data_IF_204595968949
#
_entry.id   IF_204595968949
#
_cell.length_a   1.000
_cell.length_b   1.000
_cell.length_c   1.000
_cell.angle_alpha   90.00
_cell.angle_beta   90.00
_cell.angle_gamma   90.00
#
_symmetry.space_group_name_H-M   'P 1'
#
loop_
_entity.id
_entity.type
_entity.pdbx_description
1 polymer ?
#
# COMPACT_ATOMS: atom_id res chain seq x y z
N UNK A 1 -1.90 25.37 13.61
CA UNK A 1 -2.85 24.45 12.50
C UNK A 1 -3.62 25.77 11.34
N UNK A 2 -3.36 26.06 10.38
CA UNK A 2 -3.82 26.82 9.07
C UNK A 2 -5.14 26.88 8.80
N UNK A 3 -5.30 27.68 8.11
CA UNK A 3 -7.18 27.26 7.91
C UNK A 3 -7.36 26.36 7.22
N UNK A 4 -8.64 25.67 7.45
CA UNK A 4 -9.59 24.06 6.41
C UNK A 4 -9.44 24.63 5.37
N UNK A 5 -8.58 23.99 4.42
CA UNK A 5 -9.12 24.28 3.13
C UNK A 5 -10.54 24.22 2.45
N UNK A 6 -10.84 24.63 1.72
CA UNK A 6 -12.01 24.20 0.24
C UNK A 6 -11.59 22.89 0.01
N UNK A 7 -10.51 22.33 -0.02
CA UNK A 7 -10.54 21.00 -1.04
C UNK A 7 -10.33 19.96 0.06
N UNK A 8 -11.04 20.30 1.23
CA UNK A 8 -11.27 19.18 2.11
C UNK A 8 -12.82 18.77 2.18
N UNK A 9 -13.12 17.36 2.27
CA UNK A 9 -14.15 16.62 1.84
C UNK A 9 -14.51 15.72 3.36
N UNK A 10 -15.63 14.81 3.26
CA UNK A 10 -16.19 14.36 4.62
C UNK A 10 -14.86 12.88 5.07
N UNK A 11 -14.45 12.91 3.77
CA UNK A 11 -12.87 11.50 3.98
C UNK A 11 -11.87 12.15 4.43
N UNK A 12 -11.42 13.12 3.76
CA UNK A 12 -10.13 13.94 3.70
C UNK A 12 -10.23 15.50 4.23
N UNK A 13 -9.14 15.89 4.88
CA UNK A 13 -9.15 17.53 5.77
C UNK A 13 -7.68 17.61 5.03
N UNK A 14 -7.84 18.94 4.37
CA UNK A 14 -6.59 19.45 3.53
C UNK A 14 -6.64 20.47 5.06
N UNK A 15 -5.50 21.19 4.94
CA UNK A 15 -4.81 22.61 5.33
C UNK A 15 -3.82 22.96 4.27
N UNK A 16 -4.28 24.96 4.26
CA UNK A 16 -3.62 25.26 3.78
C UNK A 16 -1.83 25.11 4.12
N UNK A 17 -1.20 25.35 3.44
CA UNK A 17 0.36 25.59 3.47
C UNK A 17 1.43 26.13 2.01
N UNK A 18 2.52 26.93 2.94
CA UNK A 18 3.02 27.17 2.01
C UNK A 18 4.54 26.77 2.29
N UNK A 19 5.29 26.07 1.73
CA UNK A 19 6.30 25.34 1.90
C UNK A 19 7.29 24.82 0.94
N UNK A 20 8.36 24.48 0.65
CA UNK A 20 9.21 24.10 -0.61
C UNK A 20 10.03 22.83 0.15
N UNK A 21 9.55 21.38 -0.28
CA UNK A 21 10.23 19.88 -0.03
C UNK A 21 10.74 19.55 -0.92
N UNK A 22 12.33 19.31 -1.25
CA UNK A 22 13.10 18.40 -2.32
C UNK A 22 13.00 19.25 -3.53
N UNK A 23 12.31 20.91 -3.48
CA UNK A 23 12.54 21.39 -4.64
C UNK A 23 10.83 21.18 -4.83
N UNK A 24 10.25 20.94 -4.66
CA UNK A 24 8.86 21.05 -5.00
C UNK A 24 7.65 21.92 -3.89
N UNK A 25 6.96 22.55 -4.46
CA UNK A 25 5.93 23.48 -3.97
C UNK A 25 4.49 22.96 -3.32
N UNK A 26 5.07 22.93 -1.86
CA UNK A 26 3.73 22.29 -1.62
C UNK A 26 2.58 23.73 -0.83
N UNK A 27 1.36 23.17 -1.60
CA UNK A 27 0.36 24.40 -0.91
C UNK A 27 -0.41 23.98 -0.47
N UNK A 28 -0.85 22.69 -0.14
CA UNK A 28 -1.79 21.68 0.83
C UNK A 28 -1.16 20.91 1.39
N UNK A 29 -1.21 20.37 2.56
CA UNK A 29 -1.21 19.28 3.68
C UNK A 29 -2.52 18.45 3.91
N UNK A 30 -2.67 17.07 3.10
CA UNK A 30 -4.34 16.20 3.54
C UNK A 30 -3.74 15.55 4.61
N UNK A 31 -4.81 15.07 5.46
CA UNK A 31 -4.97 14.43 6.70
C UNK A 31 -6.21 13.79 6.06
N UNK A 32 -5.92 12.39 6.10
CA UNK A 32 -7.10 11.61 5.54
C UNK A 32 -7.53 11.04 6.42
N UNK A 33 -9.19 11.10 7.05
CA UNK A 33 -9.69 9.79 7.56
C UNK A 33 -9.49 8.76 7.44
N UNK A 34 -9.51 7.86 8.21
CA UNK A 34 -9.17 6.44 8.01
C UNK A 34 -10.61 6.22 7.73
N UNK A 35 -10.37 5.26 6.51
CA UNK A 35 -11.89 4.28 6.22
C UNK A 35 -12.13 3.03 6.87
N UNK A 36 -12.70 2.86 8.05
CA UNK A 36 -12.84 1.92 8.86
C UNK A 36 -12.74 0.83 7.98
N UNK A 37 -13.71 0.85 6.53
CA UNK A 37 -13.65 0.04 5.96
C UNK A 37 -13.09 -0.52 4.69
N UNK A 38 -12.03 0.01 4.51
CA UNK A 38 -10.75 0.14 3.55
C UNK A 38 -9.90 -0.40 4.16
N UNK A 39 -9.64 -1.79 4.30
CA UNK A 39 -8.49 -2.29 4.95
C UNK A 39 -7.01 -2.35 4.43
N UNK A 40 -7.22 -1.85 2.94
CA UNK A 40 -5.87 -1.81 2.10
C UNK A 40 -6.08 -0.55 1.37
N UNK A 41 -5.00 0.40 2.11
CA UNK A 41 -4.80 1.73 1.67
C UNK A 41 -3.97 1.59 0.93
N UNK A 42 -2.81 0.46 0.09
CA UNK A 42 -2.01 0.49 -1.11
C UNK A 42 -1.65 -0.97 -1.07
N UNK A 43 -1.44 -0.95 -2.84
CA UNK A 43 -1.29 -1.90 -2.88
C UNK A 43 0.42 -2.21 -3.61
N UNK A 44 1.12 -3.13 -3.24
CA UNK A 44 2.82 -3.08 -3.92
C UNK A 44 2.87 -4.66 -4.36
N UNK A 45 3.90 -4.06 -5.85
CA UNK A 45 4.44 -5.36 -6.31
C UNK A 45 6.04 -5.32 -5.53
N UNK A 46 6.32 -6.62 -5.43
CA UNK A 46 7.38 -7.36 -4.97
C UNK A 46 8.53 -7.66 -5.42
N UNK A 47 9.64 -7.51 -6.60
CA UNK A 47 10.65 -8.61 -7.12
C UNK A 47 11.37 -9.09 -6.13
N UNK A 48 11.39 -10.51 -5.91
CA UNK A 48 12.11 -11.31 -4.66
C UNK A 48 13.20 -12.04 -5.45
N UNK A 49 14.15 -12.53 -5.25
CA UNK A 49 15.31 -13.24 -6.00
C UNK A 49 14.83 -14.43 -5.50
N UNK A 50 14.59 -14.48 -4.07
CA UNK A 50 14.15 -16.13 -3.43
C UNK A 50 12.52 -16.84 -3.74
N UNK A 51 12.14 -16.42 -4.71
CA UNK A 51 10.37 -16.66 -5.10
C UNK A 51 10.24 -18.30 -4.79
N UNK A 52 11.00 -18.87 -5.30
CA UNK A 52 10.61 -20.61 -5.40
C UNK A 52 10.61 -20.83 -3.63
N UNK A 53 11.77 -20.28 -2.95
CA UNK A 53 11.39 -20.86 -1.55
C UNK A 53 10.43 -19.97 -0.76
N UNK A 54 10.64 -19.00 -1.09
CA UNK A 54 9.30 -18.12 0.05
C UNK A 54 7.74 -18.93 -0.44
N UNK A 55 7.36 -19.25 -1.73
CA UNK A 55 6.48 -20.27 -2.36
C UNK A 55 6.52 -21.40 -1.17
N UNK A 56 7.12 -22.26 -1.48
CA UNK A 56 7.68 -23.57 -0.57
C UNK A 56 7.20 -23.52 0.54
N UNK A 57 7.98 -22.50 1.32
CA UNK A 57 7.28 -21.97 2.64
C UNK A 57 6.26 -21.66 3.57
N UNK A 58 5.26 -20.73 2.50
CA UNK A 58 4.38 -19.84 2.89
C UNK A 58 2.90 -20.14 2.78
N UNK A 59 3.49 -20.48 1.54
CA UNK A 59 1.74 -20.52 0.55
C UNK A 59 0.95 -21.85 0.80
N UNK A 60 0.97 -22.87 2.27
CA UNK A 60 -0.02 -23.60 2.35
C UNK A 60 0.62 -23.33 4.00
N UNK A 61 1.50 -23.03 4.77
CA UNK A 61 1.35 -22.53 6.19
C UNK A 61 0.81 -20.95 6.57
N UNK A 62 0.00 -20.40 6.02
CA UNK A 62 -0.60 -19.62 6.62
C UNK A 62 -1.98 -19.29 5.51
N UNK A 63 -2.60 -18.18 5.99
CA UNK A 63 -4.24 -17.93 4.83
C UNK A 63 -3.89 -16.50 4.26
N UNK A 64 -2.82 -16.13 4.62
CA UNK A 64 -2.13 -14.69 4.63
C UNK A 64 -1.35 -14.53 2.97
N UNK A 65 -1.10 -15.72 2.41
CA UNK A 65 -0.62 -15.78 1.55
C UNK A 65 -1.26 -16.71 0.33
N UNK A 66 -1.66 -16.46 -0.92
CA UNK A 66 -2.26 -17.13 -1.30
C UNK A 66 -1.85 -17.20 -2.91
N UNK A 67 -1.97 -18.16 -3.94
CA UNK A 67 -1.64 -18.70 -4.97
C UNK A 67 -2.54 -18.14 -6.15
N UNK A 68 -2.21 -17.21 -6.82
CA UNK A 68 -2.64 -16.44 -7.68
C UNK A 68 -2.69 -18.15 -8.98
N UNK A 69 -4.56 -18.02 -8.96
CA UNK A 69 -4.43 -19.07 -10.03
C UNK A 69 -4.39 -19.07 -11.63
N UNK A 70 -4.10 -18.04 -12.01
CA UNK A 70 -4.14 -17.61 -12.97
C UNK A 70 -2.75 -16.91 -13.75
N UNK A 71 -1.68 -17.30 -12.52
CA UNK A 71 -0.14 -17.01 -12.67
C UNK A 71 0.92 -17.91 -11.54
N UNK A 72 1.20 -18.76 -12.20
CA UNK A 72 1.83 -19.66 -11.52
C UNK A 72 2.96 -19.14 -10.41
N UNK A 73 3.94 -17.80 -11.35
CA UNK A 73 4.61 -16.87 -10.50
C UNK A 73 4.32 -15.86 -10.05
N UNK A 74 3.27 -16.12 -9.34
CA UNK A 74 2.51 -14.52 -8.27
C UNK A 74 1.89 -14.94 -7.13
N UNK A 75 2.28 -14.67 -6.15
CA UNK A 75 1.97 -14.89 -4.79
C UNK A 75 0.97 -13.36 -4.12
N UNK A 76 0.09 -13.81 -4.14
CA UNK A 76 -0.64 -12.39 -3.09
C UNK A 76 -0.61 -12.53 -1.72
N UNK A 77 -0.55 -11.68 -0.93
CA UNK A 77 0.27 -11.36 0.19
C UNK A 77 -0.64 -10.65 0.72
N UNK A 78 -1.20 -10.71 2.16
CA UNK A 78 -1.95 -9.76 3.11
C UNK A 78 -1.67 -10.01 4.44
N UNK A 79 -2.21 -9.05 5.53
CA UNK A 79 -2.24 -9.24 7.04
C UNK A 79 -3.61 -8.30 7.70
N UNK A 80 -3.90 -8.00 8.37
CA UNK A 80 -5.30 -7.51 8.96
C UNK A 80 -3.80 -6.21 9.74
N UNK A 81 -2.75 -6.32 10.09
CA UNK A 81 -1.96 -5.47 10.63
C UNK A 81 -1.41 -4.57 10.30
N UNK A 82 -1.48 -4.73 8.68
CA UNK A 82 -0.68 -4.23 7.66
C UNK A 82 -1.50 -3.67 6.39
N UNK A 83 -1.57 -2.07 6.59
CA UNK A 83 -2.29 -1.45 5.34
C UNK A 83 -2.68 -1.58 3.97
N UNK A 84 -1.19 -3.01 3.67
CA UNK A 84 -0.51 -3.15 2.48
C UNK A 84 -1.30 -4.47 1.93
N UNK A 85 -1.61 -4.27 0.69
CA UNK A 85 -1.59 -5.71 -0.17
C UNK A 85 -1.00 -5.93 -1.23
N UNK A 86 -0.04 -6.85 -1.39
CA UNK A 86 1.35 -7.16 -1.93
C UNK A 86 1.03 -7.96 -2.94
N UNK A 87 1.44 -7.98 -4.06
CA UNK A 87 1.92 -8.98 -5.18
C UNK A 87 3.49 -9.25 -5.14
N UNK A 88 3.95 -10.91 -4.90
CA UNK A 88 5.50 -11.13 -5.14
C UNK A 88 4.98 -11.57 -6.27
N UNK A 89 6.46 -11.26 -6.64
CA UNK A 89 6.55 -12.22 -7.98
C UNK A 89 8.49 -12.26 -8.25
N UNK A 90 8.96 -13.40 -8.94
CA UNK A 90 10.19 -13.55 -9.62
C UNK A 90 11.00 -12.04 -9.90
N UNK A 91 12.16 -12.39 -9.31
CA UNK A 91 12.93 -11.29 -9.91
C UNK A 91 13.68 -11.36 -10.88
N UNK A 92 13.46 -10.67 -12.72
CA UNK A 92 13.77 -10.99 -13.75
C UNK A 92 15.01 -10.84 -13.94
N UNK A 93 15.86 -10.46 -13.28
CA UNK A 93 17.05 -9.88 -13.60
C UNK A 93 18.40 -11.20 -13.25
#
# INVERSE_FOLDING_TARGET
MGPKSSYSSETSFYVEVDRKINGHHIKLLGLRIVDPYRMQVGCGDYEVSNFHEIKKRYLNSTIYVRDMKRSTDMLEVWHPDFDIFGYLVPNRR
#
